data_IF_904848125591
#
_entry.id   IF_904848125591
#
_cell.length_a   1.000
_cell.length_b   1.000
_cell.length_c   1.000
_cell.angle_alpha   90.00
_cell.angle_beta   90.00
_cell.angle_gamma   90.00
#
_symmetry.space_group_name_H-M   'P 1'
#
loop_
_entity.id
_entity.type
_entity.pdbx_description
1 polymer ?
#
# COMPACT_ATOMS: atom_id res chain seq x y z
N UNK A 1 8.18 10.59 -14.42
CA UNK A 1 7.66 10.78 -12.49
C UNK A 1 6.55 9.29 -12.67
N UNK A 2 6.45 8.62 -11.92
CA UNK A 2 5.65 7.84 -11.97
C UNK A 2 4.63 7.20 -10.47
N UNK A 3 3.46 8.33 -10.71
CA UNK A 3 2.62 8.29 -9.67
C UNK A 3 2.00 6.87 -9.44
N UNK A 4 2.04 5.75 -8.48
CA UNK A 4 1.22 4.80 -8.87
C UNK A 4 -0.28 5.06 -8.24
N UNK A 5 -1.17 4.62 -9.34
CA UNK A 5 -2.33 4.97 -9.30
C UNK A 5 -3.11 3.75 -8.03
N UNK A 6 -2.37 3.76 -6.97
CA UNK A 6 -2.96 2.70 -6.35
C UNK A 6 -4.22 3.34 -5.17
N UNK A 7 -5.28 3.21 -6.14
CA UNK A 7 -6.68 3.62 -4.80
C UNK A 7 -7.44 3.29 -3.84
N UNK A 8 -6.95 1.53 -3.71
CA UNK A 8 -7.02 0.49 -2.68
C UNK A 8 -6.23 -0.48 -2.46
N UNK A 9 -5.97 -0.69 -1.18
CA UNK A 9 -4.94 -2.17 -0.87
C UNK A 9 -6.23 -3.31 -0.60
N UNK A 10 -5.83 -4.25 -0.87
CA UNK A 10 -6.55 -5.55 -0.27
C UNK A 10 -6.51 -6.05 1.18
N UNK A 11 -7.38 -6.40 1.95
CA UNK A 11 -7.86 -7.37 2.86
C UNK A 11 -6.57 -7.99 2.44
N UNK A 12 -5.78 -8.39 3.90
CA UNK A 12 -4.72 -9.51 3.88
C UNK A 12 -3.24 -9.64 2.88
N UNK A 13 -3.68 -8.21 1.70
CA UNK A 13 -1.97 -8.23 0.89
C UNK A 13 -0.26 -8.57 1.52
N UNK A 14 -0.76 -7.65 2.82
CA UNK A 14 0.31 -8.14 4.01
C UNK A 14 0.50 -9.35 4.87
N UNK A 15 -0.44 -9.83 4.33
CA UNK A 15 -0.28 -11.08 5.55
C UNK A 15 0.24 -12.18 5.57
N UNK A 16 1.22 -12.00 4.25
CA UNK A 16 2.57 -13.08 3.83
C UNK A 16 3.75 -12.17 4.14
N UNK A 17 3.65 -11.18 4.34
CA UNK A 17 4.79 -10.04 4.73
C UNK A 17 4.97 -9.88 5.87
N UNK A 18 5.75 -10.78 6.46
CA UNK A 18 5.68 -11.15 8.13
C UNK A 18 6.84 -10.02 8.69
N UNK A 19 8.07 -9.83 7.86
CA UNK A 19 8.96 -9.43 7.64
C UNK A 19 9.13 -8.14 7.41
N UNK A 20 7.47 -7.13 6.94
CA UNK A 20 7.54 -5.65 6.08
C UNK A 20 7.83 -5.01 7.61
N UNK A 21 8.65 -4.20 7.68
CA UNK A 21 9.33 -3.03 9.03
C UNK A 21 8.44 -1.47 8.36
N UNK A 22 8.53 -1.66 7.38
CA UNK A 22 8.94 -0.06 6.14
C UNK A 22 7.65 -0.29 5.25
N UNK A 23 6.74 0.69 5.12
CA UNK A 23 5.85 0.55 3.65
C UNK A 23 5.73 1.89 3.36
N UNK A 24 6.20 2.43 2.10
CA UNK A 24 6.29 3.59 1.80
C UNK A 24 5.06 3.93 0.52
N UNK A 25 3.91 4.94 0.61
CA UNK A 25 2.61 5.11 0.03
C UNK A 25 2.68 6.59 -0.54
N UNK A 26 3.54 7.43 -0.10
CA UNK A 26 3.25 8.96 -0.15
C UNK A 26 2.90 9.20 -1.47
N UNK A 27 3.41 8.62 -2.52
CA UNK A 27 2.94 8.89 -4.29
C UNK A 27 1.79 8.14 -4.99
N UNK A 28 0.76 7.75 -3.95
CA UNK A 28 -0.64 6.86 -4.25
C UNK A 28 -1.73 7.79 -4.20
N UNK A 29 -2.90 7.49 -4.40
CA UNK A 29 -3.93 7.47 -4.29
C UNK A 29 -5.11 7.35 -3.54
N UNK A 30 -4.60 6.35 -2.38
CA UNK A 30 -5.15 5.65 -1.15
C UNK A 30 -5.89 6.84 -0.60
N UNK A 31 -6.97 6.59 -0.28
CA UNK A 31 -8.52 7.52 0.54
C UNK A 31 -8.19 7.24 1.90
N UNK A 32 -7.91 5.71 1.97
CA UNK A 32 -8.12 4.97 3.66
C UNK A 32 -7.32 3.97 3.35
N UNK A 33 -6.78 3.24 4.29
CA UNK A 33 -6.07 1.97 4.39
C UNK A 33 -7.45 1.35 4.77
N UNK A 34 -7.77 0.18 4.44
CA UNK A 34 -8.30 -1.13 4.78
C UNK A 34 -8.64 -1.68 6.07
#
# INVERSE_FOLDING_TARGET
>A
LSSNQIESLSAGLFDQLTELKQLFLQSNQLKSLP
#
